data_IF_955234508535
#
_entry.id   IF_955234508535
#
_cell.length_a   1.000
_cell.length_b   1.000
_cell.length_c   1.000
_cell.angle_alpha   90.00
_cell.angle_beta   90.00
_cell.angle_gamma   90.00
#
_symmetry.space_group_name_H-M   'P 1'
#
loop_
_entity.id
_entity.type
_entity.pdbx_description
1 polymer ?
#
# COMPACT_ATOMS: atom_id res chain seq x y z
N UNK A 1 1.12 12.94 21.10
CA UNK A 1 -0.45 12.28 20.78
C UNK A 1 -0.52 10.39 20.41
N UNK A 2 -0.03 10.21 19.55
CA UNK A 2 -0.13 8.56 19.07
C UNK A 2 0.26 7.32 20.59
N UNK A 3 1.74 8.02 21.26
CA UNK A 3 1.87 7.13 21.57
C UNK A 3 0.65 7.29 23.18
N UNK A 4 -0.05 8.09 23.59
CA UNK A 4 -0.95 8.09 24.31
C UNK A 4 -2.27 7.15 24.07
N UNK A 5 -2.15 7.34 22.99
CA UNK A 5 -3.67 6.57 22.37
C UNK A 5 -3.45 4.88 22.49
N UNK A 6 -1.69 4.13 22.35
CA UNK A 6 -1.39 3.18 22.64
C UNK A 6 -1.36 2.51 24.13
N UNK A 7 -0.87 3.57 24.86
CA UNK A 7 -0.87 3.20 26.43
C UNK A 7 -2.54 2.54 26.97
N UNK A 8 -3.52 4.11 26.35
CA UNK A 8 -4.56 3.54 27.06
C UNK A 8 -5.29 1.93 25.82
N UNK A 9 -4.87 2.10 24.87
CA UNK A 9 -5.26 0.78 24.18
C UNK A 9 -4.57 -0.37 25.26
N UNK A 10 -3.08 -0.38 25.21
CA UNK A 10 -2.51 -1.69 26.40
C UNK A 10 -3.55 -1.78 27.54
N UNK A 11 -3.75 -0.59 28.44
CA UNK A 11 -4.89 -0.71 29.83
C UNK A 11 -5.98 -1.01 29.36
N UNK A 12 -6.72 -1.58 28.23
CA UNK A 12 -7.75 -2.25 27.67
C UNK A 12 -6.90 -3.85 27.48
N UNK A 13 -6.55 -3.88 26.81
CA UNK A 13 -5.24 -5.43 26.04
C UNK A 13 -5.07 -5.88 27.79
N UNK A 14 -4.68 -5.67 28.79
CA UNK A 14 -4.38 -5.83 29.92
C UNK A 14 -5.62 -5.78 31.23
N UNK A 15 -6.47 -5.45 30.69
CA UNK A 15 -7.63 -5.48 31.82
C UNK A 15 -7.79 -4.74 32.89
N UNK A 16 -6.75 -3.38 32.80
CA UNK A 16 -6.56 -2.19 33.42
C UNK A 16 -8.12 -1.20 33.51
N UNK A 17 -8.02 -0.92 32.30
CA UNK A 17 -9.31 -0.73 31.99
C UNK A 17 -10.71 -1.63 30.80
N UNK A 18 -11.17 -2.20 31.04
CA UNK A 18 -12.15 -3.14 30.35
C UNK A 18 -12.73 -2.29 29.93
N UNK A 19 -13.85 -1.11 30.41
CA UNK A 19 -14.78 -0.28 29.45
C UNK A 19 -14.10 0.53 28.32
N UNK A 20 -13.00 0.76 28.30
CA UNK A 20 -11.56 1.12 27.38
C UNK A 20 -12.49 2.68 27.89
N UNK A 21 -12.72 3.34 29.08
CA UNK A 21 -13.08 4.43 29.28
C UNK A 21 -12.41 5.54 29.25
N UNK A 22 -10.92 5.50 29.34
CA UNK A 22 -9.78 6.61 28.56
C UNK A 22 -9.47 6.57 27.40
N UNK A 23 -9.18 5.48 26.49
CA UNK A 23 -9.51 5.51 25.30
C UNK A 23 -10.29 6.29 24.34
N UNK A 24 -12.04 6.00 24.40
CA UNK A 24 -13.26 6.54 24.00
C UNK A 24 -12.76 8.09 24.64
N UNK A 25 -12.73 8.14 25.99
CA UNK A 25 -12.25 10.11 26.34
C UNK A 25 -11.56 10.33 25.24
N UNK A 26 -10.40 9.93 25.21
CA UNK A 26 -9.01 10.60 23.96
C UNK A 26 -9.79 10.38 22.58
N UNK A 27 -10.52 9.36 22.57
CA UNK A 27 -10.97 9.97 20.96
C UNK A 27 -12.13 11.11 20.99
N UNK A 28 -13.28 11.33 22.09
CA UNK A 28 -13.60 12.55 21.55
C UNK A 28 -13.02 13.76 21.86
N UNK A 29 -12.09 13.93 22.84
CA UNK A 29 -11.21 14.70 22.61
C UNK A 29 -10.22 15.10 21.30
N UNK A 30 -9.75 13.79 20.88
CA UNK A 30 -8.96 14.11 19.21
C UNK A 30 -10.19 14.78 18.26
N UNK A 31 -11.35 14.37 18.42
CA UNK A 31 -12.20 15.11 17.27
C UNK A 31 -13.33 16.30 17.79
N UNK A 32 -12.54 16.82 19.04
CA UNK A 32 -13.20 17.81 19.76
C UNK A 32 -12.66 19.57 18.89
N UNK A 33 -13.82 20.25 18.26
CA UNK A 33 -13.20 21.28 17.69
C UNK A 33 -12.11 21.92 18.52
N UNK A 34 -11.48 21.73 19.55
CA UNK A 34 -10.19 22.04 20.40
C UNK A 34 -9.17 21.93 19.43
N UNK A 35 -9.04 20.71 18.65
CA UNK A 35 -8.42 20.73 17.56
C UNK A 35 -8.40 21.12 16.24
N UNK A 36 -8.94 22.26 16.00
CA UNK A 36 -9.59 22.75 15.01
C UNK A 36 -8.64 23.54 14.05
N UNK A 37 -7.36 23.29 14.77
CA UNK A 37 -6.55 24.23 14.38
C UNK A 37 -5.53 23.45 13.00
N UNK A 38 -5.69 22.56 13.16
CA UNK A 38 -4.57 21.11 12.15
C UNK A 38 -5.96 21.94 10.82
N UNK A 39 -5.41 21.50 9.64
CA UNK A 39 -6.04 21.40 8.42
C UNK A 39 -6.44 19.85 8.15
N UNK A 40 -7.32 19.79 7.64
CA UNK A 40 -8.25 17.99 7.31
C UNK A 40 -7.07 17.27 7.13
N UNK A 41 -6.20 17.40 6.15
CA UNK A 41 -5.04 16.28 6.18
C UNK A 41 -4.22 16.43 7.54
N UNK A 42 -4.02 16.77 8.01
CA UNK A 42 -3.06 16.89 9.27
C UNK A 42 -3.94 16.26 10.28
N UNK A 43 -5.14 16.55 10.31
CA UNK A 43 -6.22 15.68 11.44
C UNK A 43 -6.74 14.54 11.14
N UNK A 44 -6.41 13.79 9.88
CA UNK A 44 -6.90 12.56 9.10
C UNK A 44 -5.14 11.89 9.93
N UNK A 45 -4.27 12.33 9.13
CA UNK A 45 -3.08 12.07 9.54
C UNK A 45 -2.72 11.34 10.94
N UNK A 46 -3.14 12.51 11.93
CA UNK A 46 -3.07 12.33 13.25
C UNK A 46 -3.99 11.20 14.12
N UNK A 47 -4.96 11.26 13.10
CA UNK A 47 -5.87 10.09 13.79
C UNK A 47 -5.78 8.89 13.50
N UNK A 48 -5.07 8.36 12.23
CA UNK A 48 -5.13 7.68 11.38
C UNK A 48 -3.43 7.13 12.60
N UNK A 49 -2.61 7.70 12.65
CA UNK A 49 -1.26 7.57 13.75
C UNK A 49 -1.77 6.80 14.92
N UNK A 50 -3.19 7.60 16.05
CA UNK A 50 -3.73 7.24 16.44
C UNK A 50 -4.04 5.84 17.00
N UNK A 51 -4.63 5.30 15.45
CA UNK A 51 -5.42 4.11 15.44
C UNK A 51 -4.31 3.17 14.97
N UNK A 52 -2.73 3.43 14.75
CA UNK A 52 -2.53 2.58 14.34
C UNK A 52 -1.62 2.39 15.65
N UNK A 53 -1.27 3.08 16.34
CA UNK A 53 -1.23 3.01 18.08
C UNK A 53 -2.07 1.71 18.50
N UNK A 54 -3.25 1.77 18.30
CA UNK A 54 -4.61 0.66 18.65
C UNK A 54 -4.22 -0.62 17.71
N UNK A 55 -3.24 -0.31 17.08
CA UNK A 55 -2.92 -1.62 16.07
C UNK A 55 -4.02 -1.80 15.16
N UNK A 56 -4.73 -0.64 14.58
CA UNK A 56 -6.07 -0.35 13.66
C UNK A 56 -6.90 -1.82 14.48
N UNK A 57 -7.45 -2.18 15.37
CA UNK A 57 -7.95 -3.27 15.83
C UNK A 57 -9.13 -2.82 15.71
N UNK A 58 -10.58 -3.52 14.66
CA UNK A 58 -11.96 -3.10 14.33
C UNK A 58 -12.66 -4.33 14.78
N UNK A 59 -12.33 -5.07 15.51
CA UNK A 59 -12.87 -6.21 15.50
C UNK A 59 -12.34 -7.61 17.06
N UNK A 60 -11.41 -6.58 17.52
CA UNK A 60 -11.00 -7.31 19.17
C UNK A 60 -11.85 -7.53 20.02
N UNK A 61 -12.12 -8.61 20.47
CA UNK A 61 -12.94 -8.89 21.49
C UNK A 61 -12.89 -8.23 22.92
N UNK A 62 -11.99 -7.97 22.60
CA UNK A 62 -11.20 -6.65 24.04
C UNK A 62 -11.97 -5.39 23.98
N UNK A 63 -12.29 -4.68 22.83
CA UNK A 63 -12.55 -3.11 22.35
C UNK A 63 -14.11 -3.37 22.73
N UNK A 64 -14.66 -2.31 23.66
CA UNK A 64 -16.12 -2.55 23.45
C UNK A 64 -16.93 -1.56 22.34
N UNK A 65 -17.54 -2.17 22.69
CA UNK A 65 -18.60 -1.79 20.49
C UNK A 65 -18.67 -0.25 20.26
N UNK A 66 -18.23 0.41 21.55
CA UNK A 66 -18.65 2.23 20.85
C UNK A 66 -16.95 2.52 20.16
N UNK A 67 -15.92 1.76 21.11
CA UNK A 67 -14.59 1.96 20.47
C UNK A 67 -14.27 1.29 19.10
N UNK A 68 -14.97 -0.26 18.71
CA UNK A 68 -14.52 -0.69 17.39
C UNK A 68 -15.71 0.00 16.57
N UNK A 69 -16.77 0.59 17.04
CA UNK A 69 -17.31 1.72 16.12
C UNK A 69 -16.44 2.91 15.41
N UNK A 70 -15.89 3.50 16.33
CA UNK A 70 -14.72 4.95 16.42
C UNK A 70 -14.04 4.43 15.46
N UNK A 71 -13.23 3.22 15.84
CA UNK A 71 -11.94 2.66 14.98
C UNK A 71 -12.44 2.04 13.63
N UNK A 72 -14.19 1.77 12.98
CA UNK A 72 -14.51 1.51 12.12
C UNK A 72 -14.35 2.30 11.34
N UNK A 73 -15.17 3.93 11.67
CA UNK A 73 -15.54 5.11 11.09
C UNK A 73 -14.40 6.08 10.53
N UNK A 74 -12.68 5.75 11.66
CA UNK A 74 -11.44 6.18 11.17
C UNK A 74 -10.92 5.42 9.98
N UNK A 75 -11.12 4.16 9.77
CA UNK A 75 -10.77 3.55 8.81
C UNK A 75 -11.63 3.40 7.44
N UNK A 76 -13.38 3.77 7.57
CA UNK A 76 -13.66 4.03 6.22
C UNK A 76 -13.38 5.44 5.92
N UNK A 77 -13.19 6.97 6.80
CA UNK A 77 -12.58 7.92 6.50
C UNK A 77 -11.03 7.94 6.01
N UNK A 78 -10.11 7.15 6.42
CA UNK A 78 -9.16 6.93 5.55
C UNK A 78 -9.06 6.50 4.50
N UNK A 79 -10.01 5.57 4.36
CA UNK A 79 -10.25 4.68 3.42
C UNK A 79 -10.82 5.94 1.96
N UNK A 80 -11.98 6.37 2.09
CA UNK A 80 -12.31 7.56 1.52
C UNK A 80 -11.22 8.78 1.29
N UNK A 81 -10.57 8.71 2.18
CA UNK A 81 -9.47 9.53 2.04
C UNK A 81 -8.15 9.12 0.67
N UNK A 82 -7.79 8.17 0.85
CA UNK A 82 -6.66 7.48 -0.16
C UNK A 82 -7.17 7.56 -1.47
N UNK A 83 -8.65 6.95 -1.53
CA UNK A 83 -9.18 6.98 -2.78
C UNK A 83 -9.27 8.21 -3.61
N UNK A 84 -9.71 9.51 -3.21
CA UNK A 84 -9.42 10.75 -3.13
C UNK A 84 -8.09 11.45 -3.73
N UNK A 85 -7.16 10.76 -2.79
CA UNK A 85 -5.57 10.91 -2.59
C UNK A 85 -5.01 10.27 -4.12
N UNK A 86 -5.41 9.10 -4.00
CA UNK A 86 -4.91 7.99 -5.38
C UNK A 86 -5.34 8.72 -6.78
N UNK A 87 -6.39 9.57 -6.86
CA UNK A 87 -6.76 9.90 -7.79
C UNK A 87 -6.79 11.30 -7.84
N UNK A 88 -6.30 11.86 -7.11
CA UNK A 88 -6.00 13.59 -7.00
C UNK A 88 -5.55 13.73 -8.40
N UNK A 89 -4.36 13.26 -9.59
CA UNK A 89 -4.41 13.32 -10.75
C UNK A 89 -5.02 13.37 -11.73
N UNK A 90 -6.24 12.69 -11.36
CA UNK A 90 -7.34 11.93 -12.67
C UNK A 90 -8.11 13.23 -12.77
N UNK A 91 -8.58 14.62 -12.59
CA UNK A 91 -9.33 15.52 -12.17
C UNK A 91 -8.48 16.94 -12.20
N UNK A 92 -7.20 17.29 -13.25
CA UNK A 92 -6.41 18.55 -13.08
C UNK A 92 -7.37 19.53 -13.79
N UNK A 93 -8.51 19.42 -14.43
CA UNK A 93 -9.14 20.96 -15.03
C UNK A 93 -9.88 21.58 -13.97
N UNK A 94 -10.21 21.25 -12.74
CA UNK A 94 -10.64 21.96 -11.62
C UNK A 94 -10.21 22.44 -10.39
N UNK A 95 -9.53 23.97 -10.32
CA UNK A 95 -8.91 24.13 -9.52
C UNK A 95 -9.30 23.96 -7.96
N UNK A 96 -10.16 23.90 -7.63
CA UNK A 96 -10.56 23.47 -6.13
C UNK A 96 -10.01 22.71 -5.10
N UNK A 97 -9.67 21.33 -5.59
CA UNK A 97 -9.08 20.72 -4.43
C UNK A 97 -7.38 20.87 -4.44
N UNK A 98 -6.66 21.88 -4.40
CA UNK A 98 -5.39 22.21 -4.34
C UNK A 98 -5.12 21.71 -2.41
N UNK A 99 -5.66 20.92 -1.37
CA UNK A 99 -5.75 20.57 -0.20
C UNK A 99 -4.02 19.74 0.01
N UNK A 100 -3.78 19.16 -0.93
CA UNK A 100 -2.43 18.83 -0.56
C UNK A 100 -0.74 18.86 -1.61
N UNK A 101 0.11 19.74 -1.00
CA UNK A 101 0.95 20.48 -1.59
C UNK A 101 2.22 19.25 -1.73
N UNK A 102 1.72 18.56 -1.29
CA UNK A 102 2.44 17.26 -0.98
C UNK A 102 1.84 15.33 -1.91
N UNK A 103 2.53 15.06 -2.98
CA UNK A 103 2.23 13.71 -3.21
C UNK A 103 2.05 12.73 -1.92
N UNK A 104 1.33 11.65 -2.59
CA UNK A 104 1.20 10.93 -1.26
C UNK A 104 2.33 10.36 -0.91
N UNK A 105 3.21 9.38 -1.63
CA UNK A 105 4.38 8.85 -1.38
C UNK A 105 5.47 9.58 -0.37
N UNK A 106 5.41 11.10 -0.31
CA UNK A 106 5.72 12.09 0.45
C UNK A 106 5.46 11.57 1.66
N UNK A 107 4.03 12.15 1.89
CA UNK A 107 3.26 12.31 3.39
C UNK A 107 3.60 10.92 4.05
N UNK A 108 3.23 9.85 3.11
CA UNK A 108 3.36 8.38 3.15
C UNK A 108 4.79 8.02 3.69
N UNK A 109 5.39 8.16 2.71
CA UNK A 109 7.24 8.27 3.21
C UNK A 109 7.56 8.42 4.49
N UNK A 110 7.13 10.37 5.04
CA UNK A 110 7.30 10.67 6.32
C UNK A 110 6.35 9.91 7.59
N UNK A 111 5.66 9.38 7.40
CA UNK A 111 4.68 8.74 8.39
C UNK A 111 4.83 7.06 8.33
N UNK A 112 4.96 6.61 7.57
CA UNK A 112 5.38 4.92 6.73
C UNK A 112 5.37 4.09 7.97
N UNK A 113 6.70 4.57 8.91
CA UNK A 113 7.19 3.62 10.23
C UNK A 113 5.64 3.69 10.60
N UNK A 114 4.55 4.75 11.22
CA UNK A 114 3.68 4.82 11.92
C UNK A 114 2.34 5.10 11.27
N UNK A 115 2.40 3.83 10.35
CA UNK A 115 0.97 3.51 9.59
C UNK A 115 0.77 1.93 9.38
N UNK A 116 1.96 1.08 9.89
CA UNK A 116 2.42 0.08 9.89
C UNK A 116 1.03 -1.19 9.92
N UNK A 117 0.08 -0.92 10.71
CA UNK A 117 -1.33 -1.90 11.25
C UNK A 117 -2.36 -1.10 10.58
N UNK A 118 -2.56 -0.06 9.95
CA UNK A 118 -3.08 0.44 8.72
C UNK A 118 -3.61 0.21 8.30
N UNK A 119 -1.71 0.26 7.28
CA UNK A 119 -1.47 -0.18 6.13
C UNK A 119 -2.06 -1.44 5.63
N UNK A 120 -1.65 -2.45 6.84
CA UNK A 120 -2.07 -3.76 6.51
C UNK A 120 -3.19 -3.94 7.11
N UNK A 121 -4.51 -3.11 7.10
CA UNK A 121 -5.43 -3.47 7.26
C UNK A 121 -6.53 -4.31 6.42
N UNK A 122 -7.02 -5.31 6.63
CA UNK A 122 -7.88 -5.73 4.96
C UNK A 122 -8.51 -4.45 4.81
N UNK A 123 -9.61 -3.88 5.29
CA UNK A 123 -10.25 -2.65 4.61
C UNK A 123 -9.09 -1.98 3.50
N UNK A 124 -8.17 -1.45 4.73
CA UNK A 124 -7.35 -0.61 3.86
C UNK A 124 -6.87 -1.29 2.97
N UNK A 125 -6.11 -2.16 3.12
CA UNK A 125 -5.09 -3.12 2.13
C UNK A 125 -6.34 -3.74 0.46
N UNK A 126 -7.82 -4.04 0.79
CA UNK A 126 -8.46 -4.51 -0.14
C UNK A 126 -8.35 -2.82 -1.30
N UNK A 127 -8.51 -1.78 -0.52
CA UNK A 127 -9.01 -0.63 -0.78
C UNK A 127 -7.64 -0.20 -1.92
N UNK A 128 -6.65 -0.27 -1.36
CA UNK A 128 -5.08 -0.23 -2.12
C UNK A 128 -5.20 -1.02 -3.41
N UNK A 129 -5.75 -1.80 -3.11
CA UNK A 129 -5.48 -2.88 -4.29
C UNK A 129 -6.49 -2.70 -5.41
N UNK A 130 -7.55 -2.46 -4.84
CA UNK A 130 -8.84 -2.04 -5.81
C UNK A 130 -8.18 -1.20 -6.88
N UNK A 131 -7.51 -0.11 -5.88
CA UNK A 131 -6.86 1.06 -6.70
C UNK A 131 -5.72 0.49 -8.25
N UNK A 132 -5.26 -0.42 -8.03
CA UNK A 132 -4.51 -0.75 -8.89
C UNK A 132 -5.10 -1.98 -9.86
N UNK A 133 -6.10 -2.82 -9.67
CA UNK A 133 -6.76 -3.30 -10.41
C UNK A 133 -7.01 -3.08 -11.64
N UNK A 134 -7.33 -3.49 -12.75
CA UNK A 134 -7.58 -2.81 -13.74
C UNK A 134 -8.95 -2.90 -13.46
N UNK A 135 -9.52 -1.54 -14.43
CA UNK A 135 -11.13 -1.41 -14.42
C UNK A 135 -11.54 -2.28 -16.06
N UNK A 136 -12.69 -3.07 -15.97
CA UNK A 136 -12.75 -4.25 -16.83
C UNK A 136 -12.86 -3.49 -18.41
N UNK A 137 -13.50 -1.88 -18.77
CA UNK A 137 -13.71 -0.97 -19.27
C UNK A 137 -12.79 -0.55 -19.54
N UNK A 138 -11.28 -0.71 -19.08
CA UNK A 138 -10.04 0.05 -19.98
C UNK A 138 -9.11 -0.54 -19.50
N UNK A 139 -8.80 -1.86 -20.77
CA UNK A 139 -7.35 -2.74 -20.63
C UNK A 139 -6.23 -2.11 -20.76
N UNK A 140 -6.11 -0.98 -20.65
CA UNK A 140 -4.83 0.17 -20.92
C UNK A 140 -4.99 0.87 -19.42
N UNK A 141 -5.15 0.82 -18.33
CA UNK A 141 -5.36 1.70 -17.37
C UNK A 141 -3.93 1.47 -16.68
N UNK A 142 -2.82 0.78 -16.94
CA UNK A 142 -1.57 0.82 -16.92
C UNK A 142 -1.00 1.69 -17.52
N UNK A 143 -1.09 1.64 -18.90
CA UNK A 143 -0.35 2.30 -20.08
C UNK A 143 -0.94 4.07 -19.41
N UNK A 144 -2.05 4.28 -18.93
CA UNK A 144 -2.29 5.52 -18.57
C UNK A 144 -0.81 5.76 -17.46
N UNK A 145 -0.81 5.35 -16.57
CA UNK A 145 -0.11 5.49 -15.17
C UNK A 145 1.51 5.57 -15.28
N UNK A 146 1.76 4.92 -16.76
CA UNK A 146 3.23 5.07 -17.20
C UNK A 146 3.61 5.71 -18.28
N UNK A 147 3.11 5.60 -19.34
CA UNK A 147 3.23 6.58 -20.56
C UNK A 147 3.31 8.20 -19.82
N UNK A 148 4.27 8.53 -20.23
CA UNK A 148 4.63 10.01 -20.29
C UNK A 148 4.15 10.56 -21.57
N UNK A 149 3.28 11.82 -21.53
CA UNK A 149 2.49 12.05 -23.49
C UNK A 149 3.65 12.90 -23.37
N UNK A 150 3.92 13.02 -25.45
CA UNK A 150 4.85 13.49 -25.97
C UNK A 150 5.52 14.38 -26.39
N UNK A 151 5.11 15.48 -25.39
CA UNK A 151 5.83 16.72 -25.45
C UNK A 151 7.06 17.60 -23.93
N UNK A 152 8.16 17.85 -24.36
CA UNK A 152 9.07 17.89 -23.32
C UNK A 152 8.62 18.54 -21.75
N UNK A 153 7.28 18.44 -21.51
CA UNK A 153 7.58 18.40 -20.24
C UNK A 153 7.21 17.36 -19.45
N UNK A 154 7.85 16.95 -18.30
CA UNK A 154 7.55 15.98 -17.16
C UNK A 154 5.93 16.17 -17.19
N UNK A 155 5.40 15.14 -17.63
CA UNK A 155 4.09 15.32 -17.56
C UNK A 155 3.68 14.60 -16.03
N UNK A 156 2.42 14.81 -15.64
CA UNK A 156 2.13 14.52 -14.33
C UNK A 156 1.42 13.03 -14.25
N UNK A 157 1.51 12.46 -15.53
CA UNK A 157 1.07 10.93 -15.69
C UNK A 157 2.64 9.81 -15.29
N UNK A 158 3.80 10.14 -15.24
CA UNK A 158 5.11 9.47 -15.21
C UNK A 158 5.45 10.12 -13.51
N UNK A 159 5.04 10.42 -13.08
CA UNK A 159 4.93 10.39 -11.45
C UNK A 159 4.10 9.77 -10.63
N UNK A 160 2.61 9.55 -11.30
CA UNK A 160 1.51 8.56 -10.73
C UNK A 160 2.42 7.15 -10.36
N UNK A 161 2.60 7.04 -12.11
CA UNK A 161 3.12 4.82 -11.35
C UNK A 161 4.23 4.77 -10.43
N UNK A 162 5.33 6.30 -10.37
CA UNK A 162 6.72 5.99 -9.37
C UNK A 162 6.19 5.87 -7.81
N UNK A 163 5.03 7.30 -7.78
CA UNK A 163 4.38 7.37 -6.54
C UNK A 163 4.02 5.91 -6.14
N UNK A 164 3.03 5.56 -7.06
CA UNK A 164 2.25 4.11 -6.46
C UNK A 164 3.37 2.92 -6.80
N UNK A 165 4.32 3.13 -6.70
CA UNK A 165 5.29 1.67 -7.04
C UNK A 165 6.06 1.93 -5.93
N UNK A 166 6.15 3.22 -4.74
CA UNK A 166 7.44 3.40 -3.93
C UNK A 166 5.72 2.96 -2.47
N UNK A 167 4.81 3.81 -3.12
CA UNK A 167 3.79 3.22 -1.92
C UNK A 167 3.39 1.76 -1.84
N UNK A 168 4.09 0.91 -2.96
CA UNK A 168 3.62 -0.66 -2.77
C UNK A 168 4.95 -1.28 -2.29
N UNK A 169 6.21 -0.13 -3.04
CA UNK A 169 7.42 -0.93 -1.64
C UNK A 169 7.20 -1.20 -0.64
N UNK A 170 6.36 -0.08 0.18
CA UNK A 170 6.80 0.31 1.44
C UNK A 170 5.58 -0.63 1.97
N UNK A 171 4.66 -0.89 1.59
CA UNK A 171 3.39 -2.06 2.19
C UNK A 171 3.94 -3.21 1.77
N UNK A 172 4.63 -3.55 1.06
CA UNK A 172 5.46 -4.74 0.74
C UNK A 172 6.25 -5.69 1.81
N UNK A 173 6.97 -4.80 2.43
CA UNK A 173 7.79 -4.84 3.23
C UNK A 173 7.26 -5.05 4.89
N UNK A 174 5.66 -4.79 5.04
CA UNK A 174 4.87 -4.74 6.08
C UNK A 174 3.64 -5.99 6.19
N UNK A 175 3.43 -6.34 4.81
CA UNK A 175 2.20 -6.98 4.51
C UNK A 175 2.72 -8.71 5.19
N UNK A 176 1.48 -9.54 5.53
CA UNK A 176 1.57 -10.60 5.96
C UNK A 176 2.05 -11.55 4.64
N UNK A 177 2.33 -12.66 4.61
CA UNK A 177 2.41 -13.61 3.39
C UNK A 177 0.91 -13.95 3.02
N UNK A 178 -0.57 -13.94 3.02
CA UNK A 178 -1.57 -13.80 2.70
C UNK A 178 -1.83 -12.57 1.72
N UNK A 179 -1.32 -11.34 1.68
CA UNK A 179 -1.19 -10.49 1.16
C UNK A 179 -0.44 -10.26 0.25
N UNK A 180 0.86 -10.90 0.27
CA UNK A 180 2.24 -10.96 -0.54
C UNK A 180 1.74 -11.62 -1.82
N UNK A 181 0.74 -12.58 -2.05
CA UNK A 181 0.36 -13.12 -3.15
C UNK A 181 -0.25 -12.26 -4.15
N UNK A 182 -1.34 -11.33 -3.69
CA UNK A 182 -1.81 -10.35 -4.31
C UNK A 182 -0.83 -9.22 -5.13
N UNK A 183 0.23 -8.92 -4.32
CA UNK A 183 1.07 -8.15 -4.62
C UNK A 183 1.98 -8.51 -5.58
N UNK A 184 2.29 -9.43 -5.41
CA UNK A 184 3.18 -10.28 -6.96
C UNK A 184 2.24 -10.75 -7.75
N UNK A 185 1.02 -10.79 -7.35
CA UNK A 185 0.34 -10.71 -8.67
C UNK A 185 0.11 -9.39 -9.49
N UNK A 186 -0.20 -8.46 -9.16
CA UNK A 186 -0.23 -7.18 -9.33
C UNK A 186 1.43 -6.31 -10.02
N UNK A 187 2.62 -7.38 -9.46
CA UNK A 187 4.11 -6.94 -9.92
C UNK A 187 4.14 -7.25 -11.16
N UNK A 188 3.49 -8.59 -11.47
CA UNK A 188 3.06 -9.35 -12.25
C UNK A 188 2.82 -9.05 -13.83
N UNK A 189 1.55 -8.39 -13.26
CA UNK A 189 1.00 -7.59 -14.24
C UNK A 189 1.41 -6.58 -14.76
N UNK A 190 2.25 -5.63 -14.02
CA UNK A 190 2.91 -4.65 -14.11
C UNK A 190 4.37 -4.93 -15.02
N UNK A 191 4.68 -6.27 -14.95
CA UNK A 191 5.91 -6.34 -16.09
C UNK A 191 5.33 -6.70 -17.28
N UNK A 192 4.14 -7.14 -17.69
CA UNK A 192 3.26 -7.50 -18.37
C UNK A 192 2.73 -6.43 -19.33
N UNK A 193 3.38 -6.12 -20.65
CA UNK A 193 2.97 -4.58 -21.21
C UNK A 193 2.17 -5.22 -22.94
N UNK A 194 1.31 -5.75 -23.04
CA UNK A 194 1.44 -6.38 -24.34
C UNK A 194 1.71 -5.50 -25.84
N UNK A 195 2.01 -4.10 -25.28
CA UNK A 195 2.49 -3.09 -26.67
C UNK A 195 3.82 -2.93 -27.06
N UNK A 196 4.20 -3.78 -27.98
CA UNK A 196 5.24 -4.23 -28.61
C UNK A 196 6.43 -2.97 -29.03
N UNK A 197 5.24 -1.97 -29.50
CA UNK A 197 5.61 -0.69 -29.81
C UNK A 197 6.22 0.22 -29.22
N UNK A 198 6.03 0.13 -27.67
CA UNK A 198 6.87 1.14 -26.91
C UNK A 198 7.77 0.50 -25.52
N UNK A 199 8.78 -0.04 -25.93
CA UNK A 199 9.69 -1.24 -25.32
C UNK A 199 10.62 -0.43 -24.40
N UNK A 200 10.46 1.28 -24.95
CA UNK A 200 12.02 2.19 -24.13
C UNK A 200 11.30 2.73 -22.74
N UNK A 201 10.04 2.86 -22.70
CA UNK A 201 9.01 3.85 -21.79
C UNK A 201 8.76 3.24 -20.26
N UNK A 202 8.34 1.73 -20.66
CA UNK A 202 8.06 0.88 -19.40
C UNK A 202 9.30 0.10 -18.76
N UNK A 203 10.54 0.13 -19.42
CA UNK A 203 11.45 -0.23 -18.26
C UNK A 203 11.47 0.09 -17.32
N UNK A 204 11.40 1.05 -16.85
CA UNK A 204 11.92 1.96 -15.58
C UNK A 204 10.81 1.22 -14.23
N UNK A 205 9.72 1.32 -15.09
CA UNK A 205 8.44 0.69 -14.00
C UNK A 205 8.52 -1.04 -14.12
N UNK A 206 9.10 -1.84 -15.41
CA UNK A 206 10.26 -2.89 -15.22
C UNK A 206 10.94 -3.57 -14.40
N UNK A 207 11.78 -2.79 -14.25
CA UNK A 207 13.09 -2.65 -13.46
C UNK A 207 12.40 -2.54 -12.17
N UNK A 208 12.17 -1.61 -11.65
CA UNK A 208 11.12 -1.50 -10.84
C UNK A 208 10.09 -2.89 -9.65
N UNK A 209 9.55 -3.27 -10.52
CA UNK A 209 8.70 -4.32 -10.06
C UNK A 209 9.67 -5.78 -10.18
N UNK A 210 10.77 -5.89 -10.85
CA UNK A 210 12.03 -7.01 -10.40
C UNK A 210 12.53 -6.68 -9.08
N UNK A 211 13.10 -5.33 -9.35
CA UNK A 211 13.86 -5.28 -8.24
C UNK A 211 13.05 -5.42 -6.49
N UNK A 212 11.42 -5.41 -6.83
CA UNK A 212 10.87 -5.77 -5.78
C UNK A 212 10.52 -7.25 -5.40
N UNK A 213 10.52 -7.39 -6.20
CA UNK A 213 9.74 -9.18 -6.15
C UNK A 213 10.79 -9.87 -5.97
N UNK A 214 12.62 -9.06 -6.27
CA UNK A 214 14.00 -9.67 -5.82
C UNK A 214 13.81 -9.87 -4.17
N UNK A 215 13.71 -8.20 -3.52
CA UNK A 215 13.09 -7.65 -2.82
C UNK A 215 12.39 -8.89 -1.37
N UNK A 216 11.45 -8.91 -2.10
CA UNK A 216 10.23 -9.70 -1.57
C UNK A 216 10.34 -11.17 -0.93
N UNK A 217 11.60 -11.25 -1.80
CA UNK A 217 11.76 -13.16 -2.04
C UNK A 217 13.14 -13.28 -1.39
N UNK A 218 13.12 -12.36 -0.10
CA UNK A 218 14.77 -12.98 0.61
C UNK A 218 14.37 -13.60 2.12
N UNK A 219 12.81 -14.11 1.65
CA UNK A 219 12.53 -14.96 3.02
C UNK A 219 12.42 -16.09 2.40
N UNK A 220 12.59 -17.35 3.28
CA UNK A 220 12.49 -18.72 2.23
C UNK A 220 11.16 -19.15 1.93
N UNK A 221 9.88 -18.93 2.77
CA UNK A 221 8.41 -18.74 2.42
C UNK A 221 8.11 -18.04 1.74
N UNK A 222 8.14 -16.54 1.48
CA UNK A 222 8.06 -15.25 0.60
C UNK A 222 9.15 -15.95 -1.30
N UNK A 223 10.11 -16.97 -1.15
CA UNK A 223 10.30 -17.22 -2.57
C UNK A 223 9.64 -18.08 -2.73
N UNK A 224 8.72 -19.47 -1.99
CA UNK A 224 8.30 -20.65 -2.31
C UNK A 224 6.88 -19.46 -2.84
N UNK A 225 6.58 -18.80 -2.53
CA UNK A 225 4.96 -18.11 -2.71
C UNK A 225 5.29 -17.66 -3.97
N UNK A 226 6.40 -16.60 -4.02
CA UNK A 226 6.84 -16.03 -5.44
C UNK A 226 7.33 -16.77 -6.69
N UNK A 227 7.58 -17.96 -6.12
CA UNK A 227 8.43 -18.86 -7.41
C UNK A 227 7.13 -19.36 -7.84
N UNK A 228 6.13 -20.05 -7.07
CA UNK A 228 4.90 -20.31 -7.37
C UNK A 228 3.83 -19.58 -8.15
N UNK A 229 3.49 -18.06 -7.64
CA UNK A 229 3.14 -17.22 -8.42
C UNK A 229 3.71 -17.15 -10.00
N UNK A 230 4.75 -16.69 -9.94
CA UNK A 230 5.97 -16.80 -10.93
C UNK A 230 5.04 -18.04 -12.21
N UNK A 231 5.29 -19.15 -11.62
CA UNK A 231 5.07 -20.78 -12.52
C UNK A 231 3.51 -20.80 -13.01
N UNK A 232 2.84 -20.20 -12.38
CA UNK A 232 1.50 -20.04 -12.70
C UNK A 232 0.96 -19.18 -13.79
N UNK A 233 1.87 -17.81 -13.56
CA UNK A 233 1.23 -16.39 -14.70
C UNK A 233 2.67 -17.52 -16.06
N UNK A 234 3.72 -17.80 -16.05
CA UNK A 234 3.83 -18.47 -16.98
C UNK A 234 3.04 -19.46 -17.85
N UNK A 235 2.57 -20.56 -16.91
CA UNK A 235 1.56 -21.40 -16.67
C UNK A 235 0.36 -21.25 -17.94
N UNK A 236 -0.07 -20.10 -17.61
CA UNK A 236 -1.42 -19.44 -18.11
C UNK A 236 -0.78 -18.62 -19.52
N UNK A 237 0.45 -18.99 -19.88
CA UNK A 237 0.81 -18.45 -21.08
C UNK A 237 0.33 -16.91 -21.34
N UNK A 238 0.11 -16.22 -20.12
CA UNK A 238 -0.10 -14.73 -20.40
C UNK A 238 0.90 -13.83 -20.86
N UNK A 239 2.33 -14.21 -21.08
CA UNK A 239 3.27 -13.75 -21.17
C UNK A 239 4.73 -14.24 -22.11
N UNK A 240 5.17 -13.42 -23.10
CA UNK A 240 6.59 -13.81 -23.82
C UNK A 240 7.69 -13.63 -22.71
N UNK A 241 8.24 -14.88 -22.39
CA UNK A 241 9.73 -14.46 -21.99
C UNK A 241 10.92 -13.78 -22.16
N UNK A 242 10.42 -12.69 -21.62
CA UNK A 242 11.03 -11.01 -21.85
C UNK A 242 12.47 -11.23 -20.69
N UNK A 243 13.20 -10.62 -21.57
CA UNK A 243 14.53 -10.61 -20.45
C UNK A 243 14.76 -10.59 -19.40
N UNK A 244 13.96 -9.46 -18.83
CA UNK A 244 13.36 -9.19 -17.50
C UNK A 244 12.73 -10.58 -16.52
N UNK A 245 12.14 -11.09 -17.25
CA UNK A 245 11.49 -12.29 -16.74
C UNK A 245 12.59 -13.51 -16.22
N UNK A 246 13.65 -13.65 -17.09
CA UNK A 246 14.95 -14.38 -17.04
C UNK A 246 15.47 -14.22 -15.88
N UNK A 247 16.04 -12.51 -15.80
CA UNK A 247 16.94 -12.39 -14.99
C UNK A 247 16.07 -12.43 -13.53
N UNK A 248 14.88 -11.87 -13.43
CA UNK A 248 14.34 -12.43 -12.08
C UNK A 248 14.12 -13.98 -11.56
N UNK A 249 13.85 -14.76 -12.68
CA UNK A 249 13.98 -16.54 -12.67
C UNK A 249 15.49 -16.61 -12.20
N UNK A 250 16.06 -16.42 -12.69
CA UNK A 250 17.66 -16.51 -12.21
C UNK A 250 17.92 -16.05 -10.79
N UNK A 251 17.45 -14.91 -10.42
CA UNK A 251 17.98 -14.30 -9.31
C UNK A 251 17.25 -15.14 -8.33
N UNK A 252 16.26 -15.76 -8.35
CA UNK A 252 15.02 -16.53 -7.50
C UNK A 252 16.01 -17.58 -7.51
N UNK A 253 15.71 -18.58 -8.78
CA UNK A 253 16.62 -19.79 -8.50
C UNK A 253 18.17 -19.80 -7.77
N UNK A 254 19.14 -18.73 -8.08
CA UNK A 254 20.08 -18.53 -7.25
C UNK A 254 19.86 -18.58 -5.53
N UNK A 255 18.93 -17.66 -5.50
CA UNK A 255 18.91 -17.43 -3.69
C UNK A 255 17.93 -19.13 -3.57
N UNK A 256 17.11 -19.70 -4.22
CA UNK A 256 17.33 -20.99 -3.67
C UNK A 256 18.19 -22.07 -3.51
N UNK A 257 18.88 -21.83 -4.67
CA UNK A 257 20.72 -22.88 -4.88
C UNK A 257 21.12 -22.73 -3.69
N UNK A 258 21.71 -21.55 -3.22
CA UNK A 258 22.25 -20.88 -2.19
C UNK A 258 21.88 -20.99 -0.66
N UNK A 259 19.98 -21.00 -0.59
CA UNK A 259 19.70 -21.38 0.69
C UNK A 259 19.61 -22.99 1.31
N UNK A 260 19.53 -23.61 -0.12
CA UNK A 260 19.59 -25.22 -0.06
C UNK A 260 20.96 -26.11 0.04
N UNK A 261 22.25 -25.20 -0.33
CA UNK A 261 23.28 -25.95 -0.61
C UNK A 261 23.99 -24.97 1.29
N UNK A 262 23.00 -24.34 2.05
CA UNK A 262 23.95 -24.01 3.37
C UNK A 262 23.26 -25.08 4.45
N UNK A 263 22.91 -26.41 4.10
CA UNK A 263 22.30 -26.86 5.08
C UNK A 263 23.44 -28.43 4.92
N UNK A 264 24.00 -28.63 4.33
CA UNK A 264 25.30 -29.49 4.08
C UNK A 264 26.72 -28.64 5.00
#
# INVERSE_FOLDING_TARGET
IPFMAGILYDYIENGKDPDGSGLLYFWKLLNSTSFCQLSPIHQMILNTRCLDSCKADTESKFLPSQLQNCHKNLIGSFKSFLIVWINFDRHKNNNEYRTAHLPLHKVIGLNFSNLSHVLVHPDIYSCIIDQFKPVPKQSNQWKYFITPKKNNRITPSSQRGVILMNTLEAIVLKVSEIQLSDVIELLLDGLYDEDEYTVDKNEVVRKKCAKLIEKISQNKEQLYNTLRCLMNIFNKKCIPLCDVYADIFEAIATKLDKKTSGYF
#
